data_IF_916342572800
#
_entry.id   IF_916342572800
#
_cell.length_a   1.000
_cell.length_b   1.000
_cell.length_c   1.000
_cell.angle_alpha   90.00
_cell.angle_beta   90.00
_cell.angle_gamma   90.00
#
_symmetry.space_group_name_H-M   'P 1'
#
loop_
_entity.id
_entity.type
_entity.pdbx_description
1 polymer ?
#
# COMPACT_ATOMS: atom_id res chain seq x y z
N UNK A 1 -1.00 -8.16 0.02
CA UNK A 1 0.00 -8.19 0.33
C UNK A 1 -0.21 -9.35 1.10
N UNK A 2 1.40 -9.10 1.70
CA UNK A 2 1.97 -10.65 2.81
C UNK A 2 2.63 -9.22 3.63
N UNK A 3 2.58 -9.59 4.74
CA UNK A 3 3.20 -8.46 5.15
C UNK A 3 3.75 -9.25 7.00
N UNK A 4 4.78 -8.96 7.48
CA UNK A 4 5.16 -9.32 8.41
C UNK A 4 4.84 -11.24 9.05
N UNK A 5 4.83 -11.78 8.46
CA UNK A 5 4.99 -12.93 8.50
C UNK A 5 6.01 -14.12 8.50
N UNK A 6 6.49 -15.08 9.32
CA UNK A 6 6.83 -16.07 9.33
C UNK A 6 6.51 -17.23 8.35
N UNK A 7 7.22 -17.70 7.54
CA UNK A 7 7.29 -19.21 6.77
C UNK A 7 8.15 -19.80 6.80
N UNK A 8 7.91 -21.13 7.35
CA UNK A 8 8.55 -21.87 7.13
C UNK A 8 8.58 -23.21 5.59
N UNK A 9 7.82 -22.28 5.02
CA UNK A 9 7.35 -23.25 3.44
C UNK A 9 7.68 -21.87 2.19
N UNK A 10 7.83 -22.63 1.11
CA UNK A 10 7.97 -21.36 0.17
C UNK A 10 6.37 -20.89 -0.06
N UNK A 11 6.47 -19.73 -0.66
CA UNK A 11 4.79 -19.14 -1.37
C UNK A 11 4.75 -18.96 -2.74
N UNK A 12 3.56 -19.47 -2.89
CA UNK A 12 3.19 -19.70 -4.32
C UNK A 12 2.16 -18.54 -4.51
N UNK A 13 2.52 -17.51 -5.41
CA UNK A 13 1.60 -16.26 -5.44
C UNK A 13 0.32 -17.18 -6.38
N UNK A 14 0.46 -17.58 -7.36
CA UNK A 14 -0.36 -18.12 -8.47
C UNK A 14 0.30 -20.06 -9.19
N UNK A 15 -0.82 -20.31 -8.64
CA UNK A 15 -0.14 -22.07 -8.48
C UNK A 15 -1.21 -22.81 -10.30
N UNK A 16 -1.92 -22.30 -10.56
CA UNK A 16 -3.12 -21.86 -11.55
C UNK A 16 -2.73 -21.76 -12.83
N UNK A 17 -1.47 -20.98 -13.13
CA UNK A 17 -1.56 -20.46 -14.68
C UNK A 17 -2.48 -19.33 -14.95
N UNK A 18 -2.99 -18.44 -13.48
CA UNK A 18 -3.56 -17.37 -13.42
C UNK A 18 -2.53 -15.98 -13.75
N UNK A 19 -3.62 -14.90 -14.22
CA UNK A 19 -2.78 -13.35 -14.19
C UNK A 19 -2.43 -12.96 -12.85
N UNK A 20 -1.55 -13.27 -12.12
CA UNK A 20 -1.26 -13.00 -10.89
C UNK A 20 -0.35 -11.25 -11.09
N UNK A 21 -1.11 -10.18 -11.05
CA UNK A 21 -0.19 -9.00 -10.42
C UNK A 21 -0.23 -8.43 -9.71
N UNK A 22 1.07 -7.77 -9.25
CA UNK A 22 0.83 -6.74 -7.89
C UNK A 22 1.50 -7.81 -7.17
N UNK A 23 1.89 -8.72 -6.55
CA UNK A 23 2.43 -9.36 -5.75
C UNK A 23 3.41 -8.66 -5.15
N UNK A 24 2.77 -8.05 -3.76
CA UNK A 24 3.64 -7.83 -2.91
C UNK A 24 4.16 -8.17 -1.48
N UNK A 25 5.59 -8.51 -0.73
CA UNK A 25 5.73 -9.37 0.60
C UNK A 25 6.97 -7.79 1.00
N UNK A 26 6.39 -7.43 2.07
CA UNK A 26 7.18 -7.05 3.29
C UNK A 26 7.35 -6.91 4.49
N UNK A 27 8.36 -6.86 5.25
CA UNK A 27 8.88 -7.57 6.64
C UNK A 27 8.55 -8.92 6.96
N UNK A 28 8.80 -9.95 6.08
CA UNK A 28 8.38 -10.92 6.19
C UNK A 28 9.55 -12.15 5.79
N UNK A 29 9.27 -13.10 6.82
CA UNK A 29 10.55 -14.30 6.47
C UNK A 29 10.10 -15.38 5.91
N UNK A 30 10.71 -15.75 4.91
CA UNK A 30 10.52 -17.06 4.29
C UNK A 30 11.96 -17.89 4.52
N UNK A 31 11.61 -18.61 5.21
CA UNK A 31 12.64 -19.83 5.61
C UNK A 31 12.57 -20.92 5.13
N UNK A 32 12.26 -20.87 4.07
CA UNK A 32 11.77 -22.24 3.25
C UNK A 32 12.58 -21.76 1.72
N UNK A 33 12.97 -22.78 1.23
CA UNK A 33 12.79 -22.61 -0.79
C UNK A 33 12.87 -24.04 -1.36
N UNK A 34 12.28 -24.11 -2.57
CA UNK A 34 12.26 -24.89 -3.39
C UNK A 34 13.57 -25.18 -4.55
N UNK A 35 13.96 -26.01 -5.35
CA UNK A 35 14.48 -25.90 -5.78
C UNK A 35 13.69 -26.51 -7.14
N UNK A 36 13.71 -25.15 -8.44
CA UNK A 36 12.67 -25.38 -9.40
C UNK A 36 14.15 -25.20 -10.67
N UNK A 37 14.60 -26.65 -11.17
CA UNK A 37 16.12 -26.62 -12.31
C UNK A 37 16.67 -25.59 -11.86
N UNK A 38 17.49 -25.75 -10.15
CA UNK A 38 18.81 -25.62 -10.47
C UNK A 38 18.75 -23.92 -9.35
N UNK A 39 17.13 -23.38 -9.52
CA UNK A 39 16.94 -22.25 -8.58
C UNK A 39 16.52 -22.27 -7.31
N UNK A 40 16.81 -21.88 -6.04
CA UNK A 40 16.42 -22.20 -5.04
C UNK A 40 15.07 -20.92 -4.84
N UNK A 41 13.73 -21.30 -5.00
CA UNK A 41 13.04 -20.36 -4.75
C UNK A 41 12.10 -20.10 -3.12
N UNK A 42 11.93 -18.75 -2.73
CA UNK A 42 11.09 -19.22 -1.61
C UNK A 42 9.90 -18.07 -1.76
N UNK A 43 9.41 -17.26 -2.78
CA UNK A 43 8.73 -16.98 -3.21
C UNK A 43 8.00 -17.14 -4.77
N UNK A 44 7.34 -17.06 -4.87
CA UNK A 44 6.94 -17.08 -6.55
C UNK A 44 6.17 -17.00 -6.82
N UNK A 45 5.83 -17.18 -8.54
CA UNK A 45 4.60 -17.35 -9.66
C UNK A 45 5.12 -17.98 -10.71
N UNK A 46 4.50 -18.79 -11.06
CA UNK A 46 5.17 -19.04 -12.48
C UNK A 46 4.37 -18.51 -13.71
N UNK A 47 3.20 -17.54 -13.66
CA UNK A 47 2.29 -16.97 -14.65
C UNK A 47 2.08 -15.64 -14.00
N UNK A 48 2.94 -15.05 -13.39
CA UNK A 48 2.38 -13.67 -12.98
C UNK A 48 3.64 -12.40 -13.66
N UNK A 49 2.96 -11.43 -13.74
CA UNK A 49 3.28 -10.19 -14.52
C UNK A 49 4.60 -9.57 -13.63
N UNK A 50 4.19 -9.28 -12.17
CA UNK A 50 5.00 -8.00 -11.56
C UNK A 50 5.02 -8.55 -10.10
N UNK A 51 6.47 -8.48 -9.22
CA UNK A 51 6.70 -8.79 -8.35
C UNK A 51 7.25 -7.96 -7.29
N UNK A 52 6.61 -7.19 -6.18
CA UNK A 52 7.57 -6.19 -4.87
C UNK A 52 7.97 -7.30 -3.91
N UNK A 53 9.22 -6.77 -3.61
CA UNK A 53 9.87 -7.55 -2.08
C UNK A 53 10.47 -6.53 -1.51
N UNK A 54 10.00 -6.22 -0.47
CA UNK A 54 10.55 -5.06 0.18
C UNK A 54 10.98 -5.66 1.79
N UNK A 55 12.34 -5.16 2.64
CA UNK A 55 12.68 -5.43 3.99
C UNK A 55 12.17 -6.50 3.97
N UNK A 56 12.38 -7.60 3.47
CA UNK A 56 12.03 -8.65 3.88
C UNK A 56 13.23 -9.84 3.87
N UNK A 57 13.46 -10.99 4.48
CA UNK A 57 14.37 -12.17 4.28
C UNK A 57 13.96 -13.21 3.54
N UNK A 58 14.43 -13.92 2.55
CA UNK A 58 14.40 -14.78 1.90
C UNK A 58 15.45 -15.69 1.54
N UNK A 59 15.48 -17.13 2.07
CA UNK A 59 16.45 -18.36 2.09
C UNK A 59 16.74 -18.50 0.79
N UNK A 60 15.91 -18.38 -0.30
CA UNK A 60 16.06 -18.62 -1.38
C UNK A 60 15.74 -16.99 -2.34
N UNK A 61 15.47 -17.20 -3.70
CA UNK A 61 14.86 -15.60 -4.07
C UNK A 61 13.36 -15.71 -4.47
N UNK A 62 12.85 -14.48 -4.09
CA UNK A 62 11.32 -14.46 -5.06
C UNK A 62 11.66 -14.23 -6.62
N UNK A 63 11.06 -14.93 -6.86
CA UNK A 63 10.48 -15.54 -8.43
C UNK A 63 9.37 -15.57 -9.23
N UNK A 64 9.55 -15.21 -10.20
CA UNK A 64 8.17 -14.97 -11.32
C UNK A 64 8.54 -15.05 -12.80
N UNK A 65 8.11 -16.04 -13.44
CA UNK A 65 8.34 -15.85 -14.93
C UNK A 65 7.81 -14.58 -15.70
N UNK A 66 8.00 -13.47 -15.13
CA UNK A 66 7.32 -12.07 -15.65
C UNK A 66 7.82 -11.01 -15.83
N UNK A 67 7.31 -10.15 -16.02
CA UNK A 67 7.68 -8.73 -16.63
C UNK A 67 8.73 -8.29 -15.32
N UNK A 68 7.96 -7.77 -14.16
CA UNK A 68 9.12 -7.31 -13.43
C UNK A 68 9.56 -7.73 -11.98
N UNK A 69 10.64 -7.78 -11.86
CA UNK A 69 11.09 -8.68 -9.80
C UNK A 69 11.77 -7.32 -9.58
N UNK A 70 11.03 -6.59 -8.40
CA UNK A 70 11.47 -5.60 -7.66
C UNK A 70 12.11 -6.04 -6.23
N UNK A 71 13.03 -6.02 -6.03
CA UNK A 71 13.89 -6.33 -4.68
C UNK A 71 14.70 -5.02 -4.19
N UNK A 72 14.06 -4.31 -2.85
CA UNK A 72 14.02 -3.28 -2.16
C UNK A 72 14.82 -3.78 -0.50
N UNK A 73 15.95 -3.63 -0.44
CA UNK A 73 16.47 -3.60 1.49
C UNK A 73 15.93 -5.41 1.71
N UNK A 74 16.14 -6.48 0.77
CA UNK A 74 15.96 -7.97 0.85
C UNK A 74 16.88 -8.19 0.92
N UNK A 75 17.09 -9.44 2.51
CA UNK A 75 17.94 -10.14 2.58
C UNK A 75 17.87 -11.70 2.00
N UNK A 76 18.70 -12.02 0.92
CA UNK A 76 18.92 -13.23 0.08
C UNK A 76 19.99 -13.82 -0.17
N UNK A 77 20.19 -14.98 -0.37
CA UNK A 77 21.42 -15.86 -0.69
C UNK A 77 21.44 -15.03 -1.80
N UNK A 78 20.72 -15.08 -3.28
CA UNK A 78 21.40 -15.00 -4.68
C UNK A 78 20.26 -14.15 -5.31
N UNK A 79 20.41 -12.83 -4.73
CA UNK A 79 19.73 -11.81 -5.67
C UNK A 79 20.65 -10.95 -6.25
N UNK A 80 20.31 -10.26 -7.21
CA UNK A 80 20.94 -9.73 -8.62
C UNK A 80 21.82 -8.56 -7.91
N UNK A 81 23.24 -8.17 -8.42
CA UNK A 81 23.82 -7.09 -7.86
C UNK A 81 23.25 -5.91 -7.29
N UNK A 82 23.19 -5.22 -6.28
CA UNK A 82 22.41 -4.05 -6.30
C UNK A 82 23.41 -2.80 -6.79
N UNK A 83 22.88 -2.41 -7.87
CA UNK A 83 23.91 -1.71 -8.80
C UNK A 83 23.21 -0.16 -8.46
N UNK A 84 21.79 -0.11 -7.99
CA UNK A 84 21.19 1.66 -7.73
C UNK A 84 20.50 2.12 -9.01
N UNK A 85 20.89 1.72 -10.11
CA UNK A 85 20.52 1.40 -11.45
C UNK A 85 19.63 0.67 -11.85
N UNK A 86 18.52 0.82 -11.63
CA UNK A 86 17.60 0.14 -12.74
C UNK A 86 17.53 -0.71 -13.72
N UNK A 87 17.65 -1.71 -14.09
CA UNK A 87 17.03 -2.56 -15.39
C UNK A 87 18.54 -2.83 -16.16
N UNK A 88 19.67 -2.79 -15.83
CA UNK A 88 21.05 -3.42 -16.44
C UNK A 88 21.21 -4.90 -15.89
N UNK A 89 20.56 -4.99 -14.94
CA UNK A 89 20.85 -6.92 -14.97
C UNK A 89 19.68 -7.66 -15.39
N UNK A 90 19.61 -7.85 -16.30
CA UNK A 90 18.67 -8.58 -17.26
C UNK A 90 19.40 -9.91 -16.85
N UNK A 91 18.65 -10.89 -16.21
CA UNK A 91 18.71 -12.57 -15.82
C UNK A 91 18.09 -12.97 -16.74
N UNK A 92 19.30 -13.56 -17.51
CA UNK A 92 18.13 -14.77 -18.54
C UNK A 92 17.00 -15.49 -18.26
N UNK A 93 15.98 -15.68 -18.51
CA UNK A 93 15.15 -16.51 -17.56
C UNK A 93 14.05 -16.97 -18.48
N UNK A 94 12.62 -17.63 -17.97
CA UNK A 94 12.05 -17.82 -19.13
C UNK A 94 10.67 -16.55 -19.01
N UNK A 95 11.11 -15.44 -19.80
CA UNK A 95 10.38 -14.29 -20.05
C UNK A 95 8.74 -14.10 -20.48
N UNK A 96 8.36 -13.46 -19.78
CA UNK A 96 7.41 -13.44 -20.37
C UNK A 96 7.15 -12.85 -21.84
N UNK A 97 6.89 -13.56 -22.80
CA UNK A 97 7.67 -13.46 -24.28
C UNK A 97 6.29 -12.33 -24.64
N UNK A 98 4.74 -12.46 -23.91
CA UNK A 98 3.86 -12.06 -24.49
C UNK A 98 3.55 -9.99 -24.75
N UNK A 99 4.21 -9.90 -23.78
CA UNK A 99 4.12 -8.02 -23.64
C UNK A 99 5.10 -7.15 -24.00
N UNK A 100 5.67 -7.34 -25.50
CA UNK A 100 6.18 -6.42 -25.92
C UNK A 100 7.73 -6.00 -25.16
N UNK A 101 7.61 -6.36 -24.03
CA UNK A 101 9.13 -5.55 -23.68
C UNK A 101 9.95 -5.90 -24.37
N UNK A 102 10.70 -4.95 -24.83
CA UNK A 102 11.70 -5.16 -25.70
C UNK A 102 12.85 -5.58 -25.13
N UNK A 103 12.41 -7.50 -25.11
CA UNK A 103 14.02 -7.82 -24.92
C UNK A 103 14.22 -7.99 -26.21
N UNK A 104 15.97 -7.88 -26.32
CA UNK A 104 16.96 -7.92 -27.07
C UNK A 104 17.28 -9.15 -27.61
N UNK A 105 16.75 -10.42 -26.67
CA UNK A 105 17.20 -11.43 -27.35
C UNK A 105 16.38 -12.94 -26.33
N UNK A 106 14.83 -12.62 -26.57
CA UNK A 106 13.77 -14.00 -26.22
C UNK A 106 13.12 -13.72 -24.77
N UNK A 107 13.03 -13.11 -24.20
CA UNK A 107 12.21 -13.13 -22.71
C UNK A 107 13.02 -12.85 -21.73
N UNK A 108 13.97 -11.98 -21.38
CA UNK A 108 14.58 -11.40 -20.11
C UNK A 108 13.59 -11.31 -18.76
N UNK A 109 13.67 -11.94 -17.66
CA UNK A 109 13.49 -11.35 -16.81
C UNK A 109 13.49 -9.99 -16.18
N UNK A 110 13.09 -8.90 -15.82
CA UNK A 110 13.26 -7.36 -15.41
C UNK A 110 13.89 -7.71 -13.98
N UNK A 111 15.19 -7.58 -13.55
CA UNK A 111 15.03 -7.75 -11.78
C UNK A 111 15.83 -6.34 -11.73
N UNK A 112 15.12 -5.67 -10.74
CA UNK A 112 15.45 -4.39 -9.76
C UNK A 112 15.72 -4.79 -8.78
N UNK A 113 17.07 -4.22 -8.36
CA UNK A 113 17.60 -4.90 -6.85
C UNK A 113 18.09 -3.09 -6.11
N UNK A 114 17.34 -2.91 -5.40
CA UNK A 114 18.04 -2.02 -4.40
C UNK A 114 18.30 -2.37 -2.96
N UNK A 115 19.63 -1.53 -2.40
CA UNK A 115 20.71 -2.50 -1.08
C UNK A 115 19.13 -2.12 -0.28
N UNK A 116 18.85 -0.97 0.26
CA UNK A 116 18.35 -0.04 1.19
C UNK A 116 16.89 0.87 0.92
N UNK A 117 15.95 0.40 2.06
CA UNK A 117 15.04 1.05 2.17
C UNK A 117 15.52 2.75 2.61
N UNK A 118 15.35 3.55 1.85
CA UNK A 118 16.03 4.69 2.16
C UNK A 118 15.42 5.61 3.61
N UNK A 119 13.45 5.23 3.29
CA UNK A 119 12.78 5.70 4.60
C UNK A 119 11.36 5.27 4.91
N UNK A 120 11.23 4.38 5.59
CA UNK A 120 9.88 3.74 5.62
C UNK A 120 9.48 3.75 7.65
N UNK A 121 7.98 3.22 7.96
CA UNK A 121 7.75 2.68 8.53
C UNK A 121 7.13 1.26 8.39
N UNK A 122 6.97 0.33 9.03
CA UNK A 122 6.02 -0.61 8.90
C UNK A 122 4.79 -0.31 9.22
N UNK A 123 3.74 -1.16 8.81
CA UNK A 123 2.05 -0.97 9.75
C UNK A 123 2.02 -1.44 10.68
N UNK A 124 1.32 -0.57 11.81
CA UNK A 124 0.93 -0.77 12.95
C UNK A 124 -0.31 -1.85 12.53
N UNK A 125 -0.02 -2.42 13.94
CA UNK A 125 -0.88 -3.88 14.44
C UNK A 125 -1.43 -4.37 15.25
N UNK A 126 -2.63 -4.33 15.68
CA UNK A 126 -3.25 -5.10 16.80
C UNK A 126 -2.29 -6.34 17.31
N UNK A 127 -2.50 -6.48 18.67
CA UNK A 127 -1.48 -7.87 19.16
C UNK A 127 -2.43 -7.39 20.58
N UNK A 128 -2.02 -9.10 21.45
CA UNK A 128 -2.40 -9.20 22.60
C UNK A 128 -1.02 -9.38 23.33
N UNK A 129 -0.86 -8.06 24.36
CA UNK A 129 0.46 -9.01 25.49
C UNK A 129 0.31 -10.44 26.40
N UNK A 130 1.33 -10.37 26.88
CA UNK A 130 1.53 -11.58 27.99
C UNK A 130 0.72 -11.19 28.77
N UNK A 131 -0.25 -9.92 29.60
CA UNK A 131 -0.89 -10.20 30.26
C UNK A 131 -2.60 -9.97 30.08
N UNK A 132 -2.25 -10.10 28.71
CA UNK A 132 -4.06 -10.64 27.90
C UNK A 132 -4.91 -9.27 27.47
N UNK A 133 -4.02 -8.23 27.43
CA UNK A 133 -4.45 -6.73 26.91
C UNK A 133 -4.11 -6.50 25.66
N UNK A 134 -5.02 -6.21 24.89
CA UNK A 134 -5.06 -5.66 23.49
C UNK A 134 -4.55 -4.00 23.34
N UNK A 135 -3.49 -3.93 22.68
CA UNK A 135 -2.51 -2.63 22.12
C UNK A 135 -2.60 -3.16 20.58
N UNK A 136 -2.14 -2.35 20.01
CA UNK A 136 -1.64 -1.65 19.08
C UNK A 136 0.01 -0.95 18.80
N UNK A 137 0.55 -2.23 18.29
CA UNK A 137 1.97 -1.53 18.36
C UNK A 137 2.14 -1.25 17.06
N UNK A 138 2.86 0.50 17.29
CA UNK A 138 3.35 1.15 15.89
C UNK A 138 4.66 1.74 15.65
N UNK A 139 5.28 0.90 14.51
CA UNK A 139 6.36 0.57 14.12
C UNK A 139 6.98 2.31 14.22
N UNK A 140 8.30 2.39 14.58
CA UNK A 140 9.02 3.83 14.18
C UNK A 140 8.78 4.17 12.81
N UNK A 141 9.22 5.27 12.23
CA UNK A 141 10.06 4.88 11.37
C UNK A 141 11.93 5.05 10.96
N UNK A 142 12.43 4.21 10.18
CA UNK A 142 13.51 3.83 10.06
C UNK A 142 14.07 4.17 8.79
N UNK A 143 15.63 4.38 8.57
CA UNK A 143 16.12 4.80 7.62
C UNK A 143 17.24 4.03 6.98
N UNK A 144 17.50 3.88 6.15
CA UNK A 144 18.59 3.04 5.10
C UNK A 144 18.52 1.49 5.81
N UNK A 145 17.17 1.44 5.21
CA UNK A 145 17.19 0.10 6.70
C UNK A 145 17.21 -1.84 5.19
N UNK A 146 17.64 -2.65 5.80
CA UNK A 146 17.63 -3.99 4.98
C UNK A 146 16.78 -5.16 5.82
N UNK A 147 16.43 -6.25 5.23
CA UNK A 147 16.26 -7.14 5.92
C UNK A 147 14.99 -6.98 6.79
N UNK A 148 14.36 -7.77 7.68
CA UNK A 148 13.08 -7.80 8.46
C UNK A 148 12.96 -6.72 9.59
N UNK A 149 12.35 -5.96 10.02
CA UNK A 149 12.17 -5.26 11.42
C UNK A 149 11.73 -5.82 12.74
N UNK A 150 11.83 -7.42 12.44
CA UNK A 150 10.98 -7.59 13.80
C UNK A 150 12.38 -9.33 14.26
N UNK A 151 11.91 -9.86 15.31
CA UNK A 151 12.37 -10.98 15.41
C UNK A 151 13.60 -11.33 16.71
N UNK A 152 14.40 -12.44 16.88
CA UNK A 152 14.89 -12.30 17.94
C UNK A 152 15.89 -11.23 18.24
N UNK A 153 16.42 -10.79 19.18
CA UNK A 153 17.47 -9.47 19.05
C UNK A 153 17.20 -8.16 18.86
N UNK A 154 16.10 -7.88 18.34
CA UNK A 154 15.31 -6.63 17.98
C UNK A 154 14.34 -6.36 19.32
N UNK A 155 14.22 -4.78 19.41
CA UNK A 155 13.43 -4.07 20.20
C UNK A 155 12.33 -4.75 20.68
N UNK A 156 11.59 -4.14 21.91
CA UNK A 156 10.40 -4.32 22.68
C UNK A 156 9.76 -5.74 21.64
N UNK A 157 10.39 -6.76 22.57
CA UNK A 157 10.18 -8.30 22.54
C UNK A 157 10.35 -8.68 21.28
N UNK A 158 11.21 -8.53 20.69
CA UNK A 158 11.22 -9.13 19.10
C UNK A 158 10.26 -8.47 17.87
N UNK A 159 9.52 -7.41 18.58
CA UNK A 159 8.89 -6.14 17.45
C UNK A 159 9.41 -5.33 16.73
N UNK A 160 10.52 -4.67 17.00
CA UNK A 160 11.32 -3.66 16.23
C UNK A 160 10.93 -2.55 16.98
N UNK A 161 11.80 -1.78 16.76
CA UNK A 161 11.64 0.11 17.13
C UNK A 161 9.71 -0.07 16.68
N UNK A 162 9.58 0.77 17.65
CA UNK A 162 8.04 1.57 17.64
C UNK A 162 8.07 1.41 19.20
N UNK A 163 6.42 1.92 19.45
CA UNK A 163 6.13 2.08 20.74
C UNK A 163 4.23 1.07 20.45
N UNK A 164 4.08 0.55 22.10
CA UNK A 164 2.42 0.01 22.31
C UNK A 164 1.51 1.17 22.96
N UNK A 165 0.80 1.12 21.97
CA UNK A 165 -0.63 1.71 22.77
C UNK A 165 -1.90 0.82 23.31
N UNK A 166 -2.43 1.21 24.36
CA UNK A 166 -3.27 0.77 24.93
C UNK A 166 -4.54 0.32 23.74
N UNK A 167 -5.00 -0.46 23.16
CA UNK A 167 -6.13 -0.18 22.44
C UNK A 167 -7.82 0.59 23.56
N UNK A 168 -7.63 0.77 24.67
CA UNK A 168 -8.39 2.02 25.52
C UNK A 168 -7.89 3.80 25.06
N UNK A 169 -7.12 3.63 24.33
CA UNK A 169 -6.69 4.87 23.29
C UNK A 169 -7.16 5.29 21.82
N UNK A 170 -7.91 3.93 21.84
CA UNK A 170 -8.92 3.95 20.50
C UNK A 170 -10.15 3.90 20.61
N UNK A 171 -10.59 4.43 19.84
CA UNK A 171 -12.44 4.32 19.40
C UNK A 171 -12.01 3.46 18.69
N UNK A 172 -13.05 2.23 19.03
CA UNK A 172 -13.16 0.77 18.70
C UNK A 172 -14.61 1.09 17.37
N UNK A 173 -14.65 1.44 16.68
CA UNK A 173 -15.80 1.27 15.21
C UNK A 173 -16.38 0.23 15.08
N UNK A 174 -17.68 0.52 15.04
CA UNK A 174 -18.32 -0.67 14.17
C UNK A 174 -18.93 0.00 12.89
N UNK A 175 -19.63 -0.83 12.14
CA UNK A 175 -20.53 -0.35 10.82
C UNK A 175 -21.67 0.26 10.90
N UNK A 176 -21.99 -0.12 12.50
CA UNK A 176 -23.27 0.87 12.77
C UNK A 176 -23.04 1.90 13.39
N UNK A 177 -21.95 2.40 13.47
CA UNK A 177 -21.43 4.10 14.23
C UNK A 177 -21.21 4.87 13.07
N UNK A 178 -21.41 5.97 13.05
CA UNK A 178 -21.95 7.50 12.46
C UNK A 178 -20.63 7.37 12.55
N UNK A 179 -20.10 8.60 11.08
CA UNK A 179 -19.35 9.21 11.03
C UNK A 179 -19.08 10.42 12.01
N UNK A 180 -20.13 11.11 12.95
CA UNK A 180 -20.15 12.11 13.93
C UNK A 180 -19.37 11.52 15.30
N UNK A 181 -20.12 10.24 15.53
CA UNK A 181 -19.25 9.17 16.50
C UNK A 181 -18.20 8.97 16.47
N UNK A 182 -17.46 8.98 15.30
CA UNK A 182 -15.87 9.00 14.78
C UNK A 182 -15.48 10.17 15.02
N UNK A 183 -15.81 11.32 14.13
CA UNK A 183 -15.52 12.35 14.75
C UNK A 183 -15.26 13.09 16.35
N UNK A 184 -16.25 12.80 16.95
CA UNK A 184 -16.37 13.10 17.93
C UNK A 184 -15.04 12.26 18.91
N UNK A 185 -15.19 11.55 18.58
CA UNK A 185 -13.66 10.31 19.31
C UNK A 185 -12.40 11.17 18.82
N UNK A 186 -12.12 11.23 17.52
CA UNK A 186 -11.16 12.06 16.99
C UNK A 186 -10.85 13.50 17.75
N UNK A 187 -12.33 14.39 18.11
CA UNK A 187 -11.53 15.45 18.83
C UNK A 187 -11.87 15.69 19.77
N UNK A 188 -11.85 14.03 20.37
CA UNK A 188 -11.59 13.87 21.93
C UNK A 188 -10.06 13.21 22.15
N UNK A 189 -9.03 13.10 21.04
CA UNK A 189 -8.24 12.97 20.79
C UNK A 189 -7.88 11.22 20.97
N UNK A 190 -9.02 10.50 20.66
CA UNK A 190 -8.71 8.81 20.33
C UNK A 190 -8.08 8.45 19.12
N UNK A 191 -7.57 7.65 19.00
CA UNK A 191 -7.40 7.34 17.78
C UNK A 191 -8.65 6.25 17.24
N UNK A 192 -8.52 5.52 15.90
CA UNK A 192 -9.63 5.23 15.51
C UNK A 192 -9.24 3.83 14.76
N UNK A 193 -9.92 2.74 15.64
CA UNK A 193 -10.12 1.20 15.21
C UNK A 193 -11.22 0.62 14.63
N UNK A 194 -11.20 0.78 13.02
CA UNK A 194 -12.08 -0.02 12.31
C UNK A 194 -12.50 -1.57 12.23
N UNK A 195 -13.22 -1.83 12.63
CA UNK A 195 -13.72 -3.40 12.88
C UNK A 195 -13.61 -3.87 11.45
N UNK A 196 -14.08 -4.81 10.89
CA UNK A 196 -14.14 -5.49 9.53
C UNK A 196 -16.09 -4.81 9.11
N UNK A 197 -16.07 -4.11 8.03
CA UNK A 197 -17.37 -3.93 7.52
C UNK A 197 -17.58 -2.53 6.67
N UNK A 198 -18.33 -2.28 6.23
CA UNK A 198 -19.14 -1.08 5.77
C UNK A 198 -19.36 -0.35 5.89
N UNK A 199 -18.46 1.21 6.31
CA UNK A 199 -19.18 2.53 7.31
C UNK A 199 -19.46 2.98 5.96
N UNK A 200 -20.67 4.23 6.04
CA UNK A 200 -21.61 5.09 5.83
C UNK A 200 -21.30 6.44 6.15
N UNK A 201 -20.23 7.24 5.32
CA UNK A 201 -20.36 8.15 6.36
C UNK A 201 -20.85 9.41 5.52
N UNK A 202 -21.93 9.57 6.36
CA UNK A 202 -22.56 10.35 5.99
C UNK A 202 -22.13 12.27 6.32
N UNK A 203 -21.04 12.52 6.47
CA UNK A 203 -20.33 13.18 6.98
C UNK A 203 -18.73 12.89 6.78
N UNK A 204 -17.97 14.13 6.56
CA UNK A 204 -15.94 13.49 6.48
C UNK A 204 -15.61 12.83 7.28
N UNK A 205 -15.24 11.51 7.78
CA UNK A 205 -14.15 11.48 8.89
C UNK A 205 -13.08 12.66 8.82
N UNK A 206 -12.41 13.27 9.67
CA UNK A 206 -11.74 14.24 9.64
C UNK A 206 -11.22 14.27 10.80
N UNK A 207 -9.72 13.84 10.33
CA UNK A 207 -8.36 13.68 10.90
C UNK A 207 -7.64 15.08 11.03
N UNK A 208 -7.88 15.68 12.68
CA UNK A 208 -7.36 17.08 12.80
C UNK A 208 -5.76 17.03 13.71
N UNK A 209 -5.33 16.20 14.45
CA UNK A 209 -4.80 16.29 15.34
C UNK A 209 -3.78 15.30 14.90
N UNK A 210 -2.13 15.58 14.98
CA UNK A 210 -1.05 14.99 15.15
C UNK A 210 -1.03 13.73 15.99
N UNK A 211 0.22 13.00 15.09
CA UNK A 211 -0.28 11.41 15.99
C UNK A 211 -1.08 10.47 15.70
N UNK A 212 -1.88 11.33 15.11
CA UNK A 212 -3.53 10.43 15.17
C UNK A 212 -3.44 9.01 14.19
N UNK A 213 -3.94 8.00 14.82
CA UNK A 213 -3.78 6.18 14.43
C UNK A 213 -5.02 6.04 13.64
N UNK A 214 -5.33 6.02 12.65
CA UNK A 214 -5.98 5.50 12.01
C UNK A 214 -6.09 4.12 11.16
N UNK A 215 -6.86 3.06 12.08
CA UNK A 215 -6.29 1.64 11.88
C UNK A 215 -7.44 0.57 11.36
N UNK A 216 -7.66 0.39 9.93
CA UNK A 216 -8.82 -0.83 9.56
C UNK A 216 -8.16 -1.90 9.81
N UNK A 217 -8.90 -2.95 10.08
CA UNK A 217 -8.65 -4.49 10.64
C UNK A 217 -9.69 -5.28 8.64
N UNK A 218 -9.35 -6.45 8.51
CA UNK A 218 -10.25 -7.42 7.93
C UNK A 218 -10.16 -6.45 6.79
N UNK A 219 -11.78 -6.57 6.30
CA UNK A 219 -12.15 -5.62 5.05
C UNK A 219 -12.99 -4.89 5.49
N UNK A 220 -12.28 -3.77 5.66
CA UNK A 220 -12.99 -2.59 6.58
C UNK A 220 -13.31 -1.31 5.14
N UNK A 221 -14.14 -1.15 4.66
CA UNK A 221 -14.79 -0.16 3.69
C UNK A 221 -15.13 1.21 4.23
N UNK A 222 -15.04 1.88 3.81
CA UNK A 222 -15.11 3.17 4.34
C UNK A 222 -15.97 3.97 2.73
N UNK A 223 -17.25 4.35 2.94
CA UNK A 223 -18.18 5.10 1.38
C UNK A 223 -18.80 6.20 2.07
N UNK A 224 -18.23 7.29 1.61
CA UNK A 224 -18.86 8.62 1.37
C UNK A 224 -20.20 9.11 0.85
N UNK A 225 -20.97 9.18 1.57
CA UNK A 225 -22.43 9.56 1.70
C UNK A 225 -22.63 11.06 1.78
N UNK A 226 -21.70 11.68 1.46
CA UNK A 226 -22.12 13.24 1.76
C UNK A 226 -21.95 14.19 0.44
N UNK A 227 -21.66 13.50 -0.71
CA UNK A 227 -21.03 14.01 -2.28
C UNK A 227 -19.44 15.14 -1.96
N UNK A 228 -18.59 15.15 -1.19
CA UNK A 228 -17.79 15.30 -0.45
C UNK A 228 -16.36 14.19 -0.71
N UNK A 229 -16.06 13.63 0.99
CA UNK A 229 -14.69 13.17 0.91
C UNK A 229 -15.77 11.92 1.50
N UNK A 230 -14.61 11.01 1.90
CA UNK A 230 -14.93 9.98 2.91
C UNK A 230 -14.25 10.10 4.17
N UNK A 231 -12.78 10.63 3.81
CA UNK A 231 -11.88 11.29 5.03
C UNK A 231 -11.01 12.31 4.58
N UNK A 232 -11.03 13.03 5.25
CA UNK A 232 -9.71 14.48 5.29
C UNK A 232 -9.11 13.99 6.42
N UNK A 233 -7.60 14.59 6.14
CA UNK A 233 -5.81 14.30 7.08
C UNK A 233 -5.91 16.20 7.11
N UNK A 234 -5.75 16.92 7.95
CA UNK A 234 -4.62 17.78 7.99
C UNK A 234 -3.64 18.11 8.00
N UNK A 235 -3.01 19.23 7.54
CA UNK A 235 -1.73 19.43 7.75
C UNK A 235 -1.23 19.56 8.80
N UNK A 236 -0.93 18.14 9.33
CA UNK A 236 -0.11 17.70 10.74
C UNK A 236 0.45 16.80 10.67
N UNK A 237 1.44 16.46 11.85
CA UNK A 237 2.91 15.43 11.73
C UNK A 237 1.99 14.54 12.17
N UNK A 238 2.65 12.99 11.98
CA UNK A 238 2.85 11.91 12.28
C UNK A 238 1.71 10.94 12.49
N UNK A 239 0.49 11.04 11.69
CA UNK A 239 -0.47 11.25 11.09
C UNK A 239 -0.32 8.79 10.68
N UNK A 240 -1.50 8.56 11.48
CA UNK A 240 -1.10 7.46 10.38
C UNK A 240 -2.28 6.72 9.99
N UNK A 241 -2.62 6.02 8.51
CA UNK A 241 -3.71 5.61 8.13
C UNK A 241 -3.43 4.42 7.40
N UNK A 242 -4.08 3.41 7.66
CA UNK A 242 -3.51 2.32 7.28
C UNK A 242 -4.71 1.22 7.28
N UNK A 243 -4.61 0.31 5.92
CA UNK A 243 -5.48 -1.34 6.26
C UNK A 243 -7.27 -1.01 5.59
N UNK A 244 -7.44 0.58 4.61
CA UNK A 244 -9.08 0.96 4.52
C UNK A 244 -9.05 1.08 3.05
N UNK A 245 -10.26 0.18 3.01
CA UNK A 245 -10.92 0.38 1.40
C UNK A 245 -11.46 1.72 1.58
N UNK A 246 -11.12 2.23 0.54
CA UNK A 246 -12.03 3.63 0.28
C UNK A 246 -12.82 3.57 -1.08
N UNK A 247 -14.24 3.33 -1.08
CA UNK A 247 -15.14 2.63 -2.06
C UNK A 247 -15.96 4.51 -2.53
N UNK A 248 -16.02 4.45 -3.56
CA UNK A 248 -16.61 5.58 -3.73
C UNK A 248 -18.28 5.62 -3.86
N UNK A 249 -19.17 6.25 -3.60
CA UNK A 249 -20.47 6.74 -2.98
C UNK A 249 -21.09 7.01 -4.38
N UNK A 250 -22.61 7.59 -4.48
CA UNK A 250 -23.15 7.98 -5.76
C UNK A 250 -22.16 9.04 -6.65
N UNK A 251 -21.67 10.39 -5.26
CA UNK A 251 -20.66 11.17 -6.51
C UNK A 251 -19.36 10.94 -4.86
N UNK A 252 -18.34 11.42 -5.38
CA UNK A 252 -17.67 12.11 -4.05
C UNK A 252 -16.76 13.01 -4.60
N UNK A 253 -15.99 14.35 -4.25
CA UNK A 253 -14.96 14.62 -4.90
C UNK A 253 -13.63 14.10 -4.51
N UNK A 254 -13.49 13.27 -3.33
CA UNK A 254 -12.33 12.66 -2.72
C UNK A 254 -12.69 11.77 -2.47
N UNK A 255 -11.70 10.20 -2.11
CA UNK A 255 -12.54 9.10 -1.52
C UNK A 255 -11.78 9.54 -0.19
N UNK A 256 -10.00 10.19 -0.31
CA UNK A 256 -9.02 10.51 0.90
C UNK A 256 -8.06 11.87 0.36
N UNK A 257 -8.56 12.72 0.90
CA UNK A 257 -7.45 14.02 1.00
C UNK A 257 -6.78 14.10 1.97
N UNK A 258 -5.03 14.26 1.87
CA UNK A 258 -4.19 14.72 3.06
C UNK A 258 -3.77 15.96 2.86
N UNK A 259 -3.78 16.72 4.12
CA UNK A 259 -3.78 18.27 3.73
C UNK A 259 -4.26 18.83 2.66
N UNK A 260 -4.33 20.61 3.28
CA UNK A 260 -5.00 21.35 2.08
C UNK A 260 -4.21 21.94 1.35
N UNK A 261 -5.16 22.35 0.23
CA UNK A 261 -4.75 22.69 -1.12
C UNK A 261 -3.50 24.09 -0.58
N UNK A 262 -2.37 23.79 -1.29
CA UNK A 262 -1.17 24.99 -1.40
C UNK A 262 -0.32 24.96 0.63
N UNK A 263 -0.66 23.60 1.27
CA UNK A 263 0.14 23.22 2.26
C UNK A 263 1.36 23.53 2.14
N UNK A 264 2.12 23.81 3.38
CA UNK A 264 3.87 24.28 3.26
C UNK A 264 4.25 23.34 4.31
N UNK A 265 3.59 23.18 5.47
CA UNK A 265 4.36 22.74 6.40
C UNK A 265 5.44 21.84 5.98
N UNK A 266 6.56 21.26 6.57
CA UNK A 266 7.69 20.47 6.39
C UNK A 266 7.10 19.26 7.56
N UNK A 267 7.03 18.05 7.36
CA UNK A 267 6.77 16.58 8.19
C UNK A 267 8.08 16.06 7.98
N UNK A 268 8.92 16.34 7.62
CA UNK A 268 10.14 15.27 7.48
C UNK A 268 10.87 14.75 8.99
N UNK A 269 10.27 15.34 10.16
CA UNK A 269 10.64 14.52 11.44
C UNK A 269 9.97 13.73 11.68
N UNK A 270 8.68 13.67 11.81
CA UNK A 270 7.44 13.07 11.49
C UNK A 270 6.68 12.99 10.47
N UNK A 271 6.62 12.37 9.37
CA UNK A 271 5.79 12.28 8.30
C UNK A 271 4.54 11.48 8.36
N UNK A 272 3.66 11.83 7.75
CA UNK A 272 2.11 11.12 7.72
C UNK A 272 2.44 10.25 6.84
N UNK A 273 1.80 8.93 7.41
CA UNK A 273 2.16 7.08 6.72
C UNK A 273 0.66 6.83 6.33
N UNK A 274 0.57 6.29 4.67
CA UNK A 274 -0.70 5.95 4.43
C UNK A 274 0.04 4.07 3.70
N UNK A 275 -0.89 3.04 4.03
CA UNK A 275 0.24 2.37 4.12
C UNK A 275 -1.41 0.75 3.91
N UNK A 276 -1.29 0.08 2.53
CA UNK A 276 -2.45 -0.35 2.64
C UNK A 276 -3.63 0.21 2.12
N UNK A 277 -3.55 0.83 1.85
CA UNK A 277 -4.83 1.70 1.03
C UNK A 277 -5.57 1.44 -0.28
N UNK A 278 -6.50 0.79 -0.51
CA UNK A 278 -7.25 0.67 -1.74
C UNK A 278 -8.42 1.47 -1.99
N UNK A 279 -8.51 2.42 -3.22
CA UNK A 279 -9.56 3.12 -3.67
C UNK A 279 -10.41 2.10 -4.50
N UNK A 280 -11.46 2.68 -4.86
CA UNK A 280 -12.48 1.76 -5.83
C UNK A 280 -12.92 2.65 -6.23
N UNK A 281 -13.77 2.85 -7.45
CA UNK A 281 -14.69 4.06 -8.28
C UNK A 281 -15.48 2.78 -9.06
N UNK A 282 -16.74 2.37 -8.62
CA UNK A 282 -17.42 1.42 -9.15
C UNK A 282 -17.34 -0.10 -9.20
N UNK A 283 -17.51 -1.15 -10.03
CA UNK A 283 -17.25 -2.10 -9.54
C UNK A 283 -18.07 -3.59 -9.04
N UNK A 284 -18.20 -2.91 -7.82
CA UNK A 284 -18.67 -3.85 -6.59
C UNK A 284 -20.81 -3.67 -6.15
N UNK A 285 -21.18 -2.42 -7.17
CA UNK A 285 -22.56 -2.38 -6.88
C UNK A 285 -23.22 -2.11 -7.95
N UNK A 286 -24.82 -2.22 -8.42
CA UNK A 286 -25.65 -1.95 -9.73
C UNK A 286 -24.72 -0.73 -9.40
N UNK A 287 -25.75 0.02 -8.71
CA UNK A 287 -25.33 1.71 -8.72
C UNK A 287 -24.24 2.17 -9.18
N UNK A 288 -24.52 3.20 -10.31
CA UNK A 288 -23.12 3.84 -10.90
C UNK A 288 -22.75 4.70 -9.66
N UNK A 289 -21.22 4.66 -9.30
CA UNK A 289 -20.57 5.35 -8.12
C UNK A 289 -19.34 6.32 -9.05
N UNK A 290 -19.21 7.63 -8.74
CA UNK A 290 -18.27 8.27 -8.98
C UNK A 290 -17.39 8.63 -8.14
N UNK A 291 -16.44 9.48 -8.42
CA UNK A 291 -15.38 10.61 -7.73
C UNK A 291 -14.24 11.47 -8.25
N UNK A 292 -14.35 12.71 -8.44
CA UNK A 292 -13.28 13.37 -9.07
C UNK A 292 -12.28 13.45 -8.64
N UNK A 293 -12.02 13.09 -7.89
CA UNK A 293 -10.37 12.24 -7.68
C UNK A 293 -10.48 10.57 -6.41
N UNK A 294 -9.75 10.18 -6.57
CA UNK A 294 -9.37 8.87 -5.42
C UNK A 294 -8.52 9.48 -4.42
N UNK A 295 -7.39 9.87 -4.49
CA UNK A 295 -6.34 10.40 -3.77
C UNK A 295 -5.70 11.67 -3.95
N UNK A 296 -5.80 12.68 -3.35
CA UNK A 296 -5.27 13.73 -2.81
C UNK A 296 -4.32 14.17 -1.68
N UNK A 297 -2.73 14.33 -2.43
CA UNK A 297 -1.79 14.67 -1.00
C UNK A 297 -1.16 15.83 -1.67
N UNK A 298 -1.43 17.14 -0.50
CA UNK A 298 -1.26 18.18 -0.37
C UNK A 298 0.13 18.43 0.35
N UNK A 299 0.19 17.64 1.42
CA UNK A 299 0.95 18.07 2.60
C UNK A 299 2.37 16.82 2.38
N UNK A 300 3.58 17.95 2.59
CA UNK A 300 4.77 17.44 2.46
C UNK A 300 5.11 16.21 3.25
N UNK A 301 6.04 15.75 2.54
CA UNK A 301 7.11 14.41 3.24
C UNK A 301 5.78 13.09 3.75
N UNK A 302 5.19 12.76 2.69
CA UNK A 302 4.23 11.88 3.00
C UNK A 302 5.04 10.95 2.54
N UNK A 303 4.56 9.37 2.99
CA UNK A 303 5.13 7.96 2.92
C UNK A 303 4.00 7.09 2.82
N UNK A 304 3.94 6.91 1.75
CA UNK A 304 2.65 5.86 0.97
C UNK A 304 3.31 4.52 0.74
N UNK A 305 2.86 3.54 1.06
CA UNK A 305 3.41 1.98 1.22
C UNK A 305 1.93 0.70 0.64
N UNK A 306 1.96 0.75 -0.43
CA UNK A 306 1.32 -0.50 -1.15
C UNK A 306 0.21 0.05 -0.73
N UNK A 307 -0.59 0.84 -1.97
CA UNK A 307 -1.68 1.10 -2.99
C UNK A 307 -2.33 0.34 -4.29
N UNK A 308 -3.59 0.22 -4.12
CA UNK A 308 -4.07 -0.19 -5.59
C UNK A 308 -5.09 1.22 -5.39
N UNK A 309 -5.25 1.38 -6.45
CA UNK A 309 -6.12 2.88 -6.86
C UNK A 309 -6.70 2.41 -8.30
N UNK A 310 -7.91 2.14 -8.40
CA UNK A 310 -8.69 1.27 -9.38
C UNK A 310 -9.83 2.05 -9.59
N UNK A 311 -10.28 2.73 -10.60
CA UNK A 311 -11.42 2.94 -11.25
C UNK A 311 -11.82 1.72 -12.35
N UNK A 312 -13.06 0.98 -11.59
CA UNK A 312 -13.39 -0.27 -11.85
C UNK A 312 -13.26 -0.65 -13.83
N UNK A 313 -13.12 -1.35 -14.35
CA UNK A 313 -13.05 -1.48 -15.94
C UNK A 313 -13.73 -2.65 -16.00
N UNK A 314 -14.04 -3.57 -14.83
CA UNK A 314 -14.81 -4.70 -14.68
C UNK A 314 -15.68 -4.61 -13.99
N UNK A 315 -17.25 -5.47 -13.94
CA UNK A 315 -17.59 -6.23 -12.36
C UNK A 315 -18.59 -5.18 -12.88
N UNK A 316 -19.86 -5.00 -11.57
CA UNK A 316 -21.10 -4.22 -12.21
C UNK A 316 -21.24 -2.78 -11.66
N UNK A 317 -21.83 -1.64 -12.37
CA UNK A 317 -22.09 -0.37 -12.30
C UNK A 317 -20.70 0.25 -13.30
N UNK A 318 -20.74 -0.28 -14.60
CA UNK A 318 -19.54 -0.06 -14.73
C UNK A 318 -19.15 0.43 -16.09
N UNK A 319 -18.81 1.63 -16.41
CA UNK A 319 -19.17 2.07 -18.27
C UNK A 319 -17.87 3.37 -18.05
N UNK A 320 -17.53 3.50 -19.11
CA UNK A 320 -16.71 4.83 -19.54
C UNK A 320 -16.66 6.21 -18.76
N UNK A 321 -18.23 6.20 -19.58
CA UNK A 321 -18.46 7.84 -18.99
C UNK A 321 -19.84 7.07 -17.62
N UNK A 322 -19.91 6.07 -17.11
CA UNK A 322 -20.88 5.93 -16.28
C UNK A 322 -19.88 5.84 -14.76
N UNK A 323 -19.07 5.27 -14.28
CA UNK A 323 -18.30 5.28 -12.94
C UNK A 323 -17.00 6.49 -13.17
N UNK A 324 -17.36 7.91 -13.78
CA UNK A 324 -16.17 8.78 -13.98
C UNK A 324 -15.39 9.02 -12.95
N UNK A 325 -14.40 8.94 -13.16
CA UNK A 325 -13.13 9.57 -12.26
C UNK A 325 -11.47 10.07 -12.93
N UNK A 326 -11.61 11.43 -12.62
CA UNK A 326 -10.87 11.95 -13.14
C UNK A 326 -9.05 11.62 -13.38
N UNK A 327 -8.98 11.24 -11.69
CA UNK A 327 -7.37 11.61 -11.31
C UNK A 327 -7.48 9.68 -10.28
N UNK A 328 -6.54 9.25 -10.26
CA UNK A 328 -6.37 8.18 -9.34
C UNK A 328 -5.68 8.95 -8.11
N UNK A 329 -4.85 9.09 -8.58
CA UNK A 329 -3.73 9.88 -7.18
C UNK A 329 -3.12 11.41 -7.86
N UNK A 330 -3.48 12.31 -6.88
CA UNK A 330 -2.93 13.73 -7.38
C UNK A 330 -1.74 14.04 -6.23
N UNK A 331 -0.73 13.92 -6.37
CA UNK A 331 0.65 14.47 -5.60
C UNK A 331 0.55 16.17 -5.46
N UNK A 332 0.42 16.85 -4.90
CA UNK A 332 0.85 18.30 -4.88
C UNK A 332 2.18 18.57 -3.66
N UNK A 333 2.37 17.87 -2.65
CA UNK A 333 3.00 17.77 -1.58
C UNK A 333 4.75 17.48 -2.75
N UNK A 334 5.53 18.22 -1.77
CA UNK A 334 6.74 17.97 -2.30
C UNK A 334 7.47 16.56 -1.00
N UNK A 335 8.61 15.90 -1.70
CA UNK A 335 9.05 14.91 -0.64
C UNK A 335 8.19 13.87 -0.69
N UNK A 336 7.41 13.79 -1.23
CA UNK A 336 6.20 12.68 -1.23
C UNK A 336 6.78 11.04 -1.71
N UNK A 337 6.77 10.07 -0.94
CA UNK A 337 7.15 8.75 -1.32
C UNK A 337 6.34 8.03 -1.17
N UNK A 338 6.43 6.99 -2.79
CA UNK A 338 5.40 5.54 -2.66
C UNK A 338 6.02 4.58 -2.89
N UNK A 339 5.51 3.95 -2.42
CA UNK A 339 6.40 1.98 -2.49
C UNK A 339 5.24 1.21 -3.05
N UNK A 340 5.33 0.83 -4.15
CA UNK A 340 3.81 -0.29 -4.83
C UNK A 340 3.10 0.81 -4.65
N UNK A 341 3.22 1.17 -5.36
CA UNK A 341 2.07 2.04 -6.15
C UNK A 341 1.42 1.14 -7.66
N UNK A 342 0.02 1.04 -7.49
CA UNK A 342 -0.81 0.35 -8.58
C UNK A 342 -2.03 1.29 -8.70
N UNK A 343 -2.55 1.94 -9.86
CA UNK A 343 -2.86 3.31 -10.18
C UNK A 343 -3.37 2.88 -12.06
N UNK A 344 -4.95 2.55 -12.03
CA UNK A 344 -5.68 2.23 -12.93
C UNK A 344 -6.91 2.61 -13.49
N UNK A 345 -6.54 2.79 -14.91
CA UNK A 345 -8.39 3.48 -15.25
C UNK A 345 -8.71 4.60 -15.43
N UNK A 346 -8.31 5.77 -14.98
CA UNK A 346 -8.77 6.57 -14.75
C UNK A 346 -9.23 7.24 -15.85
N UNK A 347 -10.44 8.35 -16.13
CA UNK A 347 -11.10 9.03 -17.13
C UNK A 347 -9.37 10.03 -17.91
N UNK A 348 -8.73 10.80 -17.11
CA UNK A 348 -8.26 12.11 -17.22
C UNK A 348 -6.30 11.36 -16.82
N UNK A 349 -6.19 11.29 -15.79
CA UNK A 349 -4.39 10.51 -15.63
C UNK A 349 -4.90 9.30 -14.16
N UNK A 350 -4.21 8.42 -14.15
CA UNK A 350 -3.89 7.43 -13.55
C UNK A 350 -3.20 8.08 -11.84
N UNK A 351 -1.97 8.70 -12.76
CA UNK A 351 -0.93 9.75 -11.27
C UNK A 351 -0.92 11.38 -12.55
N UNK A 352 -0.93 12.47 -11.24
CA UNK A 352 -0.80 13.27 -11.56
C UNK A 352 0.14 14.00 -10.58
N UNK A 353 1.52 14.03 -10.86
CA UNK A 353 2.21 14.82 -9.72
C UNK A 353 3.22 15.89 -9.96
N UNK A 354 2.68 16.77 -9.03
CA UNK A 354 2.86 18.12 -9.07
C UNK A 354 4.10 18.71 -8.14
N UNK A 355 4.25 18.16 -7.00
CA UNK A 355 5.14 18.45 -6.32
C UNK A 355 6.88 17.77 -6.46
N UNK A 356 7.68 18.49 -5.94
CA UNK A 356 9.18 18.14 -5.64
C UNK A 356 9.75 17.01 -5.30
N UNK A 357 10.96 16.61 -5.63
CA UNK A 357 11.48 15.62 -5.00
C UNK A 357 10.92 14.47 -5.02
N UNK A 358 9.98 13.95 -5.05
CA UNK A 358 8.82 13.17 -5.27
C UNK A 358 10.07 11.74 -5.83
N UNK A 359 9.68 10.33 -5.08
CA UNK A 359 10.00 9.39 -5.54
C UNK A 359 8.73 7.76 -5.53
N UNK A 360 8.85 7.19 -6.60
CA UNK A 360 8.53 6.08 -6.63
C UNK A 360 8.77 4.96 -6.90
N UNK A 361 8.87 3.99 -5.99
CA UNK A 361 9.51 2.69 -6.15
C UNK A 361 8.17 1.40 -6.09
N UNK A 362 8.55 0.98 -7.61
CA UNK A 362 7.81 -0.19 -8.08
C UNK A 362 6.25 0.55 -8.52
N UNK A 363 5.96 1.50 -9.60
CA UNK A 363 4.94 1.73 -10.18
C UNK A 363 4.06 1.09 -11.17
N UNK A 364 2.73 0.85 -11.13
CA UNK A 364 2.33 -0.29 -12.00
C UNK A 364 0.82 0.82 -12.64
N UNK A 365 0.77 0.88 -14.01
CA UNK A 365 -0.30 1.15 -13.98
C UNK A 365 -0.95 0.77 -15.54
N UNK A 366 -2.32 0.90 -15.75
CA UNK A 366 -2.94 0.02 -16.53
C UNK A 366 -4.06 1.21 -17.52
N UNK A 367 -3.83 1.17 -19.18
CA UNK A 367 -5.24 1.96 -19.24
C UNK A 367 -5.96 1.58 -19.31
N UNK A 368 -7.23 1.89 -19.59
CA UNK A 368 -8.91 1.34 -19.86
C UNK A 368 -8.71 0.66 -20.57
N UNK A 369 -9.56 -0.22 -20.41
CA UNK A 369 -9.96 -1.53 -22.06
C UNK A 369 -10.85 -0.77 -23.17
N UNK A 370 -11.78 -0.39 -22.74
CA UNK A 370 -12.78 0.01 -23.25
C UNK A 370 -13.02 1.93 -23.33
N UNK A 371 -12.43 2.67 -24.00
CA UNK A 371 -12.39 4.27 -23.72
C UNK A 371 -13.52 4.61 -24.93
#
# INVERSE_FOLDING_TARGET
PLRRIYSERPIAYDWNYGWASGGYVADSWINASFNDNGNELSAGTFSGQQFYTRNSKLKGNAYGTTLNNFFQGVEASNLPKADGTSGEELLSGQGASNWNIPASDGGQQVFTHIDQTKELAEKPFLYMDDDGEYKVFVPSVQKNTKGISWGEGKDNNGMGAGKSISLDEFYVAKPTDSASDINKALDEGKNIYFTPGTYHAKEIIHVKKADTIVLGSGMTSIIPDNDDAAMLVDDVDGVRVAGIIFDAGSHSKYLLKVGKTGSKNSHKDDPTILQDLFFRVGGTTDTLTTADNALEINSHNVLCDHFWIWRADHGTGVAWDGNVSNHGLIVNGDDVTCYALFNEHFNKYDTLWNGENGSTYFYQNEKCYDP
#
